data_IF_597294112785
#
_entry.id   IF_597294112785
#
_cell.length_a   1.000
_cell.length_b   1.000
_cell.length_c   1.000
_cell.angle_alpha   90.00
_cell.angle_beta   90.00
_cell.angle_gamma   90.00
#
_symmetry.space_group_name_H-M   'P 1'
#
loop_
_entity.id
_entity.type
_entity.pdbx_description
1 polymer ?
#
# COMPACT_ATOMS: atom_id res chain seq x y z
N UNK A 1 7.52 -21.35 21.95
CA UNK A 1 7.63 -20.00 23.16
C UNK A 1 8.89 -18.84 22.71
N UNK A 2 10.29 -19.34 23.38
CA UNK A 2 11.47 -18.75 22.54
C UNK A 2 11.88 -18.45 22.02
N UNK A 3 11.61 -19.19 20.77
CA UNK A 3 12.18 -19.18 19.34
C UNK A 3 11.04 -17.63 18.70
N UNK A 4 9.61 -17.57 19.55
CA UNK A 4 8.42 -16.35 18.65
C UNK A 4 9.09 -15.40 19.36
N UNK A 5 9.87 -15.52 20.52
CA UNK A 5 10.30 -13.92 21.07
C UNK A 5 11.28 -13.47 20.39
N UNK A 6 12.27 -14.66 20.30
CA UNK A 6 13.55 -14.32 19.68
C UNK A 6 13.09 -13.90 17.72
N UNK A 7 12.00 -13.88 17.23
CA UNK A 7 12.25 -13.76 15.96
C UNK A 7 11.15 -11.98 16.20
N UNK A 8 10.39 -12.21 17.63
CA UNK A 8 9.93 -10.48 17.68
C UNK A 8 11.04 -9.63 18.30
N UNK A 9 11.89 -9.78 18.90
CA UNK A 9 13.17 -8.69 19.15
C UNK A 9 14.20 -8.70 17.70
N UNK A 10 14.09 -9.83 16.98
CA UNK A 10 14.79 -9.63 15.63
C UNK A 10 14.58 -8.19 14.79
N UNK A 11 12.71 -8.96 14.89
CA UNK A 11 11.93 -7.62 13.86
C UNK A 11 11.82 -6.43 14.66
N UNK A 12 11.83 -5.96 15.80
CA UNK A 12 12.14 -4.62 16.72
C UNK A 12 13.12 -4.12 16.73
N UNK A 13 14.34 -4.87 16.28
CA UNK A 13 15.46 -4.11 16.31
C UNK A 13 15.72 -3.70 14.83
N UNK A 14 15.67 -4.48 14.00
CA UNK A 14 15.70 -4.11 12.90
C UNK A 14 15.24 -2.59 12.43
N UNK A 15 13.50 -2.76 13.17
CA UNK A 15 12.35 -1.39 12.65
C UNK A 15 13.32 -0.30 13.49
N UNK A 16 13.75 -0.54 15.16
CA UNK A 16 14.71 0.48 15.57
C UNK A 16 15.77 1.00 14.65
N UNK A 17 16.52 0.46 14.19
CA UNK A 17 17.24 0.53 13.22
C UNK A 17 16.58 1.75 12.07
N UNK A 18 15.66 1.58 11.44
CA UNK A 18 15.31 2.52 10.65
C UNK A 18 14.59 3.59 11.17
N UNK A 19 14.64 3.97 12.56
CA UNK A 19 13.64 4.58 13.57
C UNK A 19 12.25 5.00 13.10
N UNK A 20 11.95 5.65 13.72
CA UNK A 20 9.97 5.61 13.13
C UNK A 20 9.16 5.57 12.46
N UNK A 21 9.72 6.10 10.98
CA UNK A 21 9.68 6.04 9.66
C UNK A 21 9.28 4.84 9.19
N UNK A 22 9.89 4.01 9.92
CA UNK A 22 9.41 2.53 9.02
C UNK A 22 8.76 1.77 9.85
N UNK A 23 7.98 2.49 11.15
CA UNK A 23 7.08 2.16 11.54
C UNK A 23 5.42 2.54 10.72
N UNK A 24 5.57 3.86 9.85
CA UNK A 24 5.09 4.33 9.07
C UNK A 24 4.74 3.88 8.08
N UNK A 25 6.05 3.10 7.39
CA UNK A 25 5.82 2.40 6.09
C UNK A 25 5.14 0.88 6.42
N UNK A 26 5.18 0.44 7.50
CA UNK A 26 4.71 -0.81 7.95
C UNK A 26 3.37 -0.85 8.15
N UNK A 27 2.75 0.36 8.78
CA UNK A 27 1.21 0.77 8.55
C UNK A 27 0.81 0.67 7.27
N UNK A 28 1.39 1.70 6.33
CA UNK A 28 0.76 1.69 4.98
C UNK A 28 1.13 0.71 4.05
N UNK A 29 1.78 0.17 4.47
CA UNK A 29 1.93 -1.38 3.58
C UNK A 29 0.93 -2.15 4.45
N UNK A 30 0.83 -2.29 5.57
CA UNK A 30 -0.42 -3.50 5.76
C UNK A 30 -1.92 -3.12 5.61
N UNK A 31 -1.95 -1.60 5.05
CA UNK A 31 -3.41 -0.97 4.51
C UNK A 31 -3.58 -1.32 3.15
N UNK A 32 -2.31 -1.17 2.73
CA UNK A 32 -2.29 -1.55 1.25
C UNK A 32 -2.70 -2.68 0.69
N UNK A 33 -1.92 -3.86 1.67
CA UNK A 33 -2.27 -5.08 1.46
C UNK A 33 -3.59 -5.86 1.94
N UNK A 34 -3.82 -5.15 3.06
CA UNK A 34 -5.70 -5.63 3.32
C UNK A 34 -6.90 -4.56 1.96
N UNK A 35 -6.32 -3.77 1.54
CA UNK A 35 -6.92 -3.45 0.51
C UNK A 35 -6.68 -4.40 -0.63
N UNK A 36 -5.57 -4.30 -1.26
CA UNK A 36 -5.34 -5.41 -2.44
C UNK A 36 -6.14 -6.87 -2.40
N UNK A 37 -6.19 -6.95 -0.94
CA UNK A 37 -7.03 -8.75 -0.87
C UNK A 37 -8.47 -8.15 -1.10
N UNK A 38 -8.58 -7.40 -0.46
CA UNK A 38 -10.45 -7.22 -0.17
C UNK A 38 -10.58 -6.94 -1.78
N UNK A 39 -9.55 -6.26 -2.50
CA UNK A 39 -9.67 -6.03 -4.35
C UNK A 39 -9.77 -7.09 -5.08
N UNK A 40 -9.20 -8.17 -4.78
CA UNK A 40 -8.56 -9.87 -4.91
C UNK A 40 -9.65 -10.64 -5.24
N UNK A 41 -10.23 -10.39 -3.39
CA UNK A 41 -11.54 -11.19 -3.48
C UNK A 41 -12.83 -10.64 -3.74
N UNK A 42 -13.07 -9.20 -3.92
CA UNK A 42 -13.89 -8.83 -5.26
C UNK A 42 -13.82 -9.19 -6.19
N UNK A 43 -13.05 -9.02 -7.03
CA UNK A 43 -13.07 -9.59 -8.55
C UNK A 43 -12.57 -11.12 -8.40
N UNK A 44 -12.39 -12.05 -7.65
CA UNK A 44 -13.11 -13.49 -7.87
C UNK A 44 -14.06 -14.32 -7.60
N UNK A 45 -14.58 -13.58 -6.71
CA UNK A 45 -15.61 -13.96 -5.68
C UNK A 45 -17.18 -13.41 -6.04
N UNK A 46 -17.19 -11.60 -6.12
CA UNK A 46 -18.16 -11.24 -5.80
C UNK A 46 -18.61 -10.86 -7.24
N UNK A 47 -17.49 -10.10 -8.16
CA UNK A 47 -17.98 -9.81 -9.62
C UNK A 47 -18.57 -11.03 -10.34
N UNK A 48 -18.18 -11.75 -10.36
CA UNK A 48 -18.82 -13.01 -11.40
C UNK A 48 -20.09 -13.33 -10.96
N UNK A 49 -20.59 -12.79 -9.63
CA UNK A 49 -21.80 -13.28 -9.53
C UNK A 49 -22.60 -12.15 -10.02
N UNK A 50 -22.21 -10.88 -9.80
CA UNK A 50 -22.51 -9.64 -10.38
C UNK A 50 -22.89 -10.00 -11.99
N UNK A 51 -21.44 -9.94 -12.77
CA UNK A 51 -21.97 -10.44 -14.45
C UNK A 51 -23.06 -11.28 -14.79
N UNK A 52 -22.89 -12.50 -13.51
CA UNK A 52 -24.01 -13.30 -14.06
C UNK A 52 -25.28 -12.74 -14.02
N UNK A 53 -25.81 -12.22 -12.99
CA UNK A 53 -27.10 -11.67 -12.64
C UNK A 53 -27.57 -10.29 -13.77
N UNK A 54 -26.24 -9.65 -14.55
CA UNK A 54 -26.40 -8.82 -15.53
C UNK A 54 -26.68 -9.58 -17.13
N UNK A 55 -26.28 -10.95 -17.19
CA UNK A 55 -26.42 -11.35 -18.14
C UNK A 55 -27.85 -12.31 -17.90
N UNK A 56 -27.98 -12.80 -17.04
CA UNK A 56 -29.54 -13.10 -16.63
C UNK A 56 -30.54 -12.54 -16.68
N UNK A 57 -30.54 -11.19 -16.58
CA UNK A 57 -31.31 -10.15 -16.86
C UNK A 57 -31.64 -9.61 -17.75
N UNK A 58 -30.36 -9.96 -18.35
CA UNK A 58 -30.30 -9.45 -20.37
C UNK A 58 -31.21 -10.29 -20.92
N UNK A 59 -31.03 -11.74 -20.44
CA UNK A 59 -31.80 -12.78 -21.32
C UNK A 59 -33.24 -12.85 -21.07
N UNK A 60 -33.63 -12.60 -20.11
CA UNK A 60 -35.02 -12.46 -19.82
C UNK A 60 -35.64 -11.54 -20.76
N UNK A 61 -35.23 -10.22 -20.83
CA UNK A 61 -35.65 -9.26 -21.70
C UNK A 61 -36.45 -9.50 -23.06
N UNK A 62 -37.41 -9.39 -23.30
CA UNK A 62 -38.54 -9.39 -24.35
C UNK A 62 -37.86 -8.74 -25.33
N UNK A 63 -37.66 -7.52 -25.17
CA UNK A 63 -36.78 -6.48 -25.84
C UNK A 63 -35.73 -6.17 -25.91
N UNK A 64 -34.66 -6.58 -26.88
CA UNK A 64 -32.79 -6.84 -27.18
C UNK A 64 -32.53 -5.91 -27.81
N UNK A 65 -33.56 -5.80 -29.12
CA UNK A 65 -32.89 -4.87 -30.08
C UNK A 65 -33.37 -3.50 -30.10
N UNK A 66 -34.08 -2.65 -29.43
CA UNK A 66 -34.52 -1.28 -29.55
C UNK A 66 -33.13 -0.55 -29.11
N UNK A 67 -33.51 0.79 -29.08
CA UNK A 67 -32.60 1.90 -28.71
C UNK A 67 -32.66 1.73 -27.10
N UNK A 68 -33.49 1.38 -26.89
CA UNK A 68 -33.76 1.57 -25.17
C UNK A 68 -33.32 0.49 -24.43
N UNK A 69 -33.23 -0.82 -25.15
CA UNK A 69 -32.69 -1.86 -24.64
C UNK A 69 -31.47 -2.01 -24.26
N UNK A 70 -30.42 -0.99 -25.91
CA UNK A 70 -28.94 -0.89 -25.83
C UNK A 70 -28.70 -0.30 -24.95
N UNK A 71 -29.62 1.21 -24.56
CA UNK A 71 -29.43 2.03 -23.56
C UNK A 71 -29.24 1.63 -22.21
N UNK A 72 -30.28 0.82 -21.83
CA UNK A 72 -30.42 -0.20 -20.64
C UNK A 72 -29.42 -1.36 -20.45
N UNK A 73 -28.06 -1.66 -21.24
CA UNK A 73 -27.47 -2.52 -21.37
C UNK A 73 -25.80 -1.98 -21.25
N UNK A 74 -25.94 -0.28 -21.65
CA UNK A 74 -24.81 0.68 -21.60
C UNK A 74 -24.79 1.21 -20.09
N UNK A 75 -25.73 1.39 -19.82
CA UNK A 75 -26.19 1.55 -18.08
C UNK A 75 -25.78 0.56 -16.99
N UNK A 76 -26.09 -0.85 -17.39
CA UNK A 76 -25.62 -1.42 -16.58
C UNK A 76 -23.76 -1.86 -16.63
N UNK A 77 -23.92 -1.96 -17.84
CA UNK A 77 -22.04 -2.02 -18.06
C UNK A 77 -21.42 -0.69 -17.74
N UNK A 78 -21.74 0.29 -17.34
CA UNK A 78 -21.46 1.43 -16.94
C UNK A 78 -21.33 1.18 -15.11
N UNK A 79 -22.04 0.79 -14.73
CA UNK A 79 -22.51 0.67 -13.31
C UNK A 79 -21.35 -0.96 -13.00
N UNK A 80 -21.47 -1.25 -13.73
CA UNK A 80 -20.54 -2.33 -13.48
C UNK A 80 -18.87 -2.02 -14.05
N UNK A 81 -18.57 -1.34 -14.40
CA UNK A 81 -17.78 -0.31 -14.58
C UNK A 81 -16.98 0.46 -13.15
N UNK A 82 -18.25 1.35 -12.78
CA UNK A 82 -17.80 1.77 -11.48
C UNK A 82 -17.83 1.39 -10.47
N UNK A 83 -18.21 -0.22 -10.39
CA UNK A 83 -17.75 -1.26 -9.14
C UNK A 83 -16.23 -1.73 -9.50
N UNK A 84 -16.16 -1.64 -10.67
CA UNK A 84 -14.64 -2.07 -10.64
C UNK A 84 -13.94 -1.44 -11.13
N UNK A 85 -14.05 0.34 -10.97
CA UNK A 85 -12.98 1.37 -10.11
C UNK A 85 -13.05 1.88 -9.35
N UNK A 86 -13.99 1.26 -8.23
CA UNK A 86 -14.09 1.90 -6.71
C UNK A 86 -12.80 1.04 -6.13
N UNK A 87 -12.35 2.17 -4.79
CA UNK A 87 -11.07 1.95 -4.26
C UNK A 87 -9.95 1.92 -5.26
N UNK A 88 -9.99 1.67 -6.71
CA UNK A 88 -8.55 1.64 -7.29
C UNK A 88 -7.81 2.65 -7.33
N UNK A 89 -8.59 4.31 -6.86
CA UNK A 89 -7.64 4.99 -7.20
C UNK A 89 -7.28 5.35 -5.67
N UNK A 90 -7.63 5.02 -4.50
CA UNK A 90 -7.12 5.11 -3.00
C UNK A 90 -5.60 4.14 -3.21
N UNK A 91 -5.95 2.94 -3.93
CA UNK A 91 -4.42 1.54 -4.34
C UNK A 91 -3.85 1.88 -4.32
N UNK A 92 -3.64 3.13 -5.99
CA UNK A 92 -3.16 3.44 -6.40
C UNK A 92 -2.07 4.98 -5.93
N UNK A 93 -2.73 5.40 -4.92
CA UNK A 93 -2.32 6.61 -4.57
C UNK A 93 -1.51 6.55 -3.16
N UNK A 94 -1.79 4.99 -3.00
CA UNK A 94 -0.53 4.56 -1.44
C UNK A 94 0.24 4.02 -1.77
N UNK A 95 0.37 3.21 -3.61
CA UNK A 95 1.67 2.86 -3.70
C UNK A 95 2.34 4.10 -3.99
N UNK A 96 2.25 5.09 -4.58
CA UNK A 96 2.47 6.14 -4.99
C UNK A 96 3.53 6.88 -3.81
N UNK A 97 2.43 6.80 -2.99
CA UNK A 97 3.37 7.47 -1.75
C UNK A 97 4.14 7.02 -1.01
N UNK A 98 4.25 5.14 -1.16
CA UNK A 98 5.06 4.40 -0.28
C UNK A 98 6.50 4.93 -0.68
N UNK A 99 7.32 5.31 -1.91
CA UNK A 99 8.41 5.81 -2.15
C UNK A 99 8.67 6.89 -1.07
N UNK A 100 7.82 8.06 -1.33
CA UNK A 100 7.79 9.70 -0.94
C UNK A 100 8.13 9.10 0.48
N UNK A 101 7.33 8.28 1.14
CA UNK A 101 7.16 7.97 2.79
C UNK A 101 8.85 7.43 2.88
N UNK A 102 9.07 7.06 2.22
CA UNK A 102 10.51 6.18 2.30
C UNK A 102 11.77 7.24 2.18
N UNK A 103 11.57 8.06 1.57
CA UNK A 103 12.45 9.36 1.24
C UNK A 103 12.54 10.82 2.51
N UNK A 104 11.32 10.34 2.81
CA UNK A 104 11.07 11.47 3.86
C UNK A 104 11.88 10.59 5.14
N UNK A 105 11.94 9.34 5.10
CA UNK A 105 13.01 8.82 5.66
C UNK A 105 14.27 8.94 6.07
N UNK A 106 14.91 9.46 4.84
CA UNK A 106 16.31 9.67 4.59
C UNK A 106 16.57 11.01 5.22
N UNK A 107 15.74 12.10 4.69
CA UNK A 107 15.86 13.51 5.41
C UNK A 107 15.48 13.53 6.59
N UNK A 108 14.97 12.46 7.29
CA UNK A 108 14.94 12.32 8.57
C UNK A 108 16.11 12.34 9.55
N UNK A 109 16.93 11.12 8.69
CA UNK A 109 18.12 10.04 9.36
C UNK A 109 19.58 10.88 9.37
N UNK A 110 19.02 11.19 7.83
CA UNK A 110 20.16 13.18 7.80
C UNK A 110 20.23 14.05 8.66
N UNK A 111 19.25 14.69 9.30
CA UNK A 111 18.93 15.39 10.05
C UNK A 111 19.36 15.23 11.25
N UNK A 112 19.14 13.71 12.20
CA UNK A 112 19.77 13.22 13.07
C UNK A 112 21.42 12.84 13.22
N UNK A 113 22.19 12.85 11.67
CA UNK A 113 23.48 12.94 11.76
C UNK A 113 23.79 14.08 11.73
N UNK A 114 23.25 15.00 11.26
CA UNK A 114 23.96 16.30 11.96
C UNK A 114 23.81 16.87 12.58
N UNK A 115 23.06 17.06 13.46
CA UNK A 115 22.38 16.93 15.00
C UNK A 115 23.65 16.32 15.81
N UNK A 116 23.82 14.88 15.60
CA UNK A 116 24.95 13.92 16.41
C UNK A 116 26.28 14.52 16.18
N UNK A 117 26.84 14.85 14.86
CA UNK A 117 27.84 15.64 14.42
C UNK A 117 27.85 17.37 15.25
N UNK A 118 27.51 18.06 15.02
CA UNK A 118 26.61 19.35 15.91
C UNK A 118 27.05 19.35 17.66
N UNK A 119 26.78 17.91 18.05
CA UNK A 119 26.47 17.76 19.66
C UNK A 119 27.71 17.08 20.40
N UNK A 120 28.65 16.46 19.45
CA UNK A 120 29.63 15.19 19.50
C UNK A 120 30.92 15.24 18.86
N UNK A 121 30.62 16.06 18.02
CA UNK A 121 31.48 16.54 16.68
C UNK A 121 31.94 15.18 15.76
N UNK A 122 32.77 15.35 15.24
CA UNK A 122 33.00 14.62 13.95
C UNK A 122 33.91 13.54 14.20
N UNK A 123 34.62 13.41 16.09
CA UNK A 123 35.14 12.14 15.92
C UNK A 123 34.76 10.55 16.67
N UNK A 124 33.77 10.39 15.95
CA UNK A 124 32.88 9.38 16.32
C UNK A 124 31.95 8.62 15.02
N UNK A 125 32.80 7.80 13.97
CA UNK A 125 32.31 7.35 12.85
C UNK A 125 31.02 6.10 13.40
N UNK A 126 31.47 5.78 14.10
CA UNK A 126 30.62 4.41 14.34
C UNK A 126 29.00 5.31 14.58
N UNK A 127 28.53 6.32 15.49
CA UNK A 127 27.40 6.97 15.01
C UNK A 127 27.16 7.42 14.08
N UNK A 128 27.67 8.26 13.60
CA UNK A 128 27.62 8.29 11.51
C UNK A 128 27.36 7.31 10.71
N UNK A 129 27.91 6.58 10.78
CA UNK A 129 27.46 4.79 10.60
C UNK A 129 25.85 4.57 10.43
N UNK A 130 25.84 4.84 12.09
CA UNK A 130 24.67 4.57 12.38
C UNK A 130 23.44 4.70 11.65
N UNK A 131 23.85 6.56 11.44
CA UNK A 131 22.34 7.55 11.26
C UNK A 131 22.50 7.37 9.90
N UNK A 132 23.55 7.27 8.89
CA UNK A 132 23.12 6.75 7.61
C UNK A 132 22.48 5.45 7.38
N UNK A 133 22.35 4.45 7.68
CA UNK A 133 22.19 3.32 7.87
C UNK A 133 20.18 3.51 8.57
N UNK A 134 19.90 4.75 9.59
CA UNK A 134 18.59 4.57 9.95
C UNK A 134 18.28 5.32 8.41
N UNK A 135 19.07 6.46 7.40
CA UNK A 135 18.58 7.27 6.75
C UNK A 135 17.88 6.32 5.22
N UNK A 136 18.42 5.06 5.35
CA UNK A 136 18.89 4.39 3.71
C UNK A 136 17.57 3.43 4.31
N UNK A 137 17.43 2.55 5.38
CA UNK A 137 16.71 1.06 5.25
C UNK A 137 15.40 1.99 5.15
N UNK A 138 14.57 2.97 5.29
CA UNK A 138 13.28 3.18 5.00
C UNK A 138 12.98 3.58 3.99
N UNK A 139 13.74 4.00 3.21
CA UNK A 139 14.17 4.18 1.80
C UNK A 139 13.82 2.90 0.77
N UNK A 140 14.61 2.09 1.25
CA UNK A 140 14.65 0.56 0.80
C UNK A 140 13.21 -0.03 0.98
N UNK A 141 12.65 0.14 2.20
CA UNK A 141 11.32 -0.48 2.62
C UNK A 141 10.24 0.18 1.36
N UNK A 142 10.32 1.56 1.99
CA UNK A 142 9.52 2.40 0.79
C UNK A 142 9.26 1.73 -0.54
N UNK A 143 10.35 1.34 -1.37
CA UNK A 143 10.49 1.02 -2.75
C UNK A 143 9.91 -0.69 -2.41
N UNK A 144 10.10 -1.23 -1.50
CA UNK A 144 10.05 -2.73 -1.48
C UNK A 144 7.85 -3.13 -1.21
N UNK A 145 7.24 -2.06 -0.37
CA UNK A 145 6.48 -1.56 0.13
C UNK A 145 5.41 -1.68 -1.52
#
# INVERSE_FOLDING_TARGET
>A
MLYLIGLWESVRDFISTGGDVLYVVAVVLLIMWALMVERWYFLTVEFPKIRKNIISNWDARIDTTSWSAHRIRDAWVSEASELLNARMLIIKTLVAMCPLIGLLGTVYGMINVFDTMASQGTGNPRLMAAGISMATIPTMAGMVA
#
